data_IF_947440288243
#
_entry.id   IF_947440288243
#
_cell.length_a   1.000
_cell.length_b   1.000
_cell.length_c   1.000
_cell.angle_alpha   90.00
_cell.angle_beta   90.00
_cell.angle_gamma   90.00
#
_symmetry.space_group_name_H-M   'P 1'
#
loop_
_entity.id
_entity.type
_entity.pdbx_description
1 polymer ?
#
# COMPACT_ATOMS: atom_id res chain seq x y z
N UNK A 1 -3.59 71.39 13.26
CA UNK A 1 -4.50 70.93 12.34
C UNK A 1 -4.20 69.18 12.64
N UNK A 2 -5.30 68.69 12.95
CA UNK A 2 -5.65 67.44 13.32
C UNK A 2 -5.21 66.76 11.93
N UNK A 3 -4.86 65.30 11.96
CA UNK A 3 -4.57 64.53 10.96
C UNK A 3 -4.45 63.32 11.44
N UNK A 4 -6.07 62.17 10.94
CA UNK A 4 -6.93 61.52 10.76
C UNK A 4 -6.31 59.78 11.11
N UNK A 5 -6.72 59.02 12.33
CA UNK A 5 -5.96 57.98 12.22
C UNK A 5 -6.76 57.10 11.11
N UNK A 6 -6.31 56.14 10.28
CA UNK A 6 -7.09 55.31 9.29
C UNK A 6 -6.70 54.35 10.06
N UNK A 7 -8.37 53.79 10.49
CA UNK A 7 -8.36 52.57 11.53
C UNK A 7 -8.10 51.17 10.70
N UNK A 8 -6.67 50.33 10.38
CA UNK A 8 -6.78 49.24 9.59
C UNK A 8 -7.88 48.52 9.73
N UNK A 9 -8.67 47.97 9.18
CA UNK A 9 -9.71 46.72 9.51
C UNK A 9 -9.02 45.77 9.83
N UNK A 10 -9.50 45.22 10.80
CA UNK A 10 -9.40 43.84 11.61
C UNK A 10 -9.26 42.74 10.54
N UNK A 11 -8.33 41.97 9.74
CA UNK A 11 -8.56 41.20 8.92
C UNK A 11 -8.83 40.00 9.67
N UNK A 12 -10.04 39.13 9.20
CA UNK A 12 -10.08 38.31 9.74
C UNK A 12 -8.86 37.47 10.08
N UNK A 13 -8.29 36.47 11.62
CA UNK A 13 -7.25 35.62 11.42
C UNK A 13 -8.14 35.04 11.22
N UNK A 14 -7.78 34.12 9.97
CA UNK A 14 -7.90 32.69 10.19
C UNK A 14 -6.98 32.06 11.01
N UNK A 15 -7.33 31.57 12.18
CA UNK A 15 -6.84 30.66 13.42
C UNK A 15 -6.45 29.65 12.74
N UNK A 16 -5.25 29.71 12.10
CA UNK A 16 -4.16 28.81 11.98
C UNK A 16 -3.18 28.67 12.95
N UNK A 17 -3.09 27.53 13.60
CA UNK A 17 -2.38 27.25 14.50
C UNK A 17 -0.45 27.02 13.77
N UNK A 18 0.58 27.59 14.13
CA UNK A 18 1.23 27.53 13.24
C UNK A 18 2.36 26.02 13.46
N UNK A 19 2.71 24.89 12.46
CA UNK A 19 3.16 23.97 12.38
C UNK A 19 4.93 24.10 12.31
N UNK A 20 5.26 24.07 13.45
CA UNK A 20 6.38 23.75 13.08
C UNK A 20 7.65 22.56 13.09
N UNK A 21 8.32 22.75 11.96
CA UNK A 21 8.80 21.28 11.04
C UNK A 21 10.22 21.22 12.04
N UNK A 22 10.84 20.72 13.13
CA UNK A 22 12.10 21.00 13.12
C UNK A 22 12.68 19.61 13.20
N UNK A 23 14.16 19.80 11.80
CA UNK A 23 14.58 18.95 11.16
C UNK A 23 16.10 18.39 11.92
N UNK A 24 16.29 19.02 12.68
CA UNK A 24 17.35 18.79 14.51
C UNK A 24 16.93 17.41 14.97
N UNK A 25 15.51 17.04 15.04
CA UNK A 25 15.43 16.53 15.82
C UNK A 25 14.33 14.57 15.10
N UNK A 26 15.40 13.91 15.13
CA UNK A 26 15.33 13.17 15.04
C UNK A 26 14.15 11.94 15.63
N UNK A 27 13.16 11.68 15.08
CA UNK A 27 12.01 10.47 15.22
C UNK A 27 12.38 9.07 15.22
N UNK A 28 11.52 8.30 15.30
CA UNK A 28 11.52 7.08 14.88
C UNK A 28 11.92 7.01 13.26
N UNK A 29 12.81 5.57 12.86
CA UNK A 29 12.69 5.21 11.49
C UNK A 29 11.75 4.80 10.92
N UNK A 30 11.26 5.72 9.48
CA UNK A 30 10.21 5.10 8.80
C UNK A 30 10.78 3.66 8.06
N UNK A 31 9.42 2.99 8.42
CA UNK A 31 10.00 1.44 7.70
C UNK A 31 9.03 1.18 6.35
N UNK A 32 8.75 2.26 6.02
CA UNK A 32 7.53 2.13 5.01
C UNK A 32 6.06 1.48 4.88
N UNK A 33 5.52 1.99 3.91
CA UNK A 33 3.98 1.52 3.67
C UNK A 33 4.01 0.27 2.66
N UNK A 34 2.86 -0.40 3.25
CA UNK A 34 2.79 -1.69 2.22
C UNK A 34 1.04 -2.36 2.01
N UNK A 35 1.16 -3.40 0.95
CA UNK A 35 0.06 -3.50 1.03
C UNK A 35 -0.51 -5.08 1.27
N UNK A 36 -1.10 -5.54 1.11
CA UNK A 36 -1.71 -7.31 1.53
C UNK A 36 -2.30 -7.94 0.47
N UNK A 37 -1.82 -9.10 0.21
CA UNK A 37 -2.51 -10.32 -0.94
C UNK A 37 -2.80 -11.11 0.04
N UNK A 38 -3.93 -11.58 -0.35
CA UNK A 38 -4.39 -12.81 0.44
C UNK A 38 -5.21 -12.32 1.84
N UNK A 39 -5.42 -12.77 2.88
CA UNK A 39 -6.55 -12.73 3.79
C UNK A 39 -7.71 -13.53 3.04
N UNK A 40 -7.53 -14.61 2.05
CA UNK A 40 -8.68 -15.10 1.47
C UNK A 40 -8.84 -14.41 0.30
N UNK A 41 -7.89 -14.71 -1.25
CA UNK A 41 -8.61 -15.00 -2.71
C UNK A 41 -8.47 -13.69 -3.23
N UNK A 42 -7.70 -12.66 -2.65
CA UNK A 42 -8.30 -11.66 -2.89
C UNK A 42 -7.44 -11.02 -4.43
N UNK A 43 -6.50 -11.85 -4.98
CA UNK A 43 -5.75 -11.52 -5.88
C UNK A 43 -5.86 -12.13 -6.91
N UNK A 44 -7.59 -13.65 -6.81
CA UNK A 44 -7.79 -14.52 -7.16
C UNK A 44 -8.20 -13.90 -8.50
N UNK A 45 -8.29 -12.88 -8.85
CA UNK A 45 -9.12 -12.19 -10.57
C UNK A 45 -7.58 -11.75 -10.95
N UNK A 46 -6.88 -11.58 -10.75
CA UNK A 46 -5.73 -10.45 -11.50
C UNK A 46 -4.66 -10.96 -12.17
N UNK A 47 -4.69 -12.73 -11.42
CA UNK A 47 -3.44 -13.47 -12.63
C UNK A 47 -4.19 -13.80 -13.94
N UNK A 48 -5.54 -13.66 -14.22
CA UNK A 48 -6.49 -13.76 -15.56
C UNK A 48 -6.44 -12.67 -16.30
N UNK A 49 -6.08 -11.57 -16.10
CA UNK A 49 -6.32 -10.28 -16.63
C UNK A 49 -4.94 -10.30 -18.27
N UNK A 50 -5.91 -9.59 -19.27
CA UNK A 50 -5.24 -9.68 -20.31
C UNK A 50 -3.99 -8.90 -20.36
N UNK A 51 -2.83 -9.17 -21.37
CA UNK A 51 -1.80 -7.80 -21.13
C UNK A 51 -2.20 -6.83 -22.43
N UNK A 52 -1.90 -5.59 -22.13
CA UNK A 52 -0.88 -5.09 -21.62
C UNK A 52 -1.78 -4.55 -19.84
N UNK A 53 -3.06 -5.25 -19.63
CA UNK A 53 -3.61 -4.37 -18.51
C UNK A 53 -3.12 -4.98 -16.85
N UNK A 54 -2.55 -6.60 -16.87
CA UNK A 54 -1.79 -6.81 -15.69
C UNK A 54 -0.90 -6.26 -15.44
N UNK A 55 0.14 -5.94 -16.29
CA UNK A 55 1.32 -5.80 -16.23
C UNK A 55 1.31 -4.39 -15.82
N UNK A 56 0.35 -3.33 -16.08
CA UNK A 56 -0.07 -1.64 -16.27
C UNK A 56 -0.41 -1.81 -14.61
N UNK A 57 -1.44 -2.64 -14.00
CA UNK A 57 -1.78 -2.76 -12.67
C UNK A 57 -0.79 -3.08 -11.86
N UNK A 58 0.04 -3.58 -12.15
CA UNK A 58 1.04 -4.32 -11.07
C UNK A 58 2.28 -2.57 -11.15
N UNK A 59 2.64 -2.08 -12.57
CA UNK A 59 3.19 -0.78 -12.50
C UNK A 59 2.73 -0.07 -11.57
N UNK A 60 1.12 0.10 -11.93
CA UNK A 60 0.33 0.90 -10.29
C UNK A 60 1.10 0.52 -9.32
N UNK A 61 1.16 -0.40 -8.63
CA UNK A 61 1.56 -0.87 -7.73
C UNK A 61 3.04 -0.86 -6.78
N UNK A 62 3.47 -1.26 -7.64
CA UNK A 62 4.99 -1.43 -7.24
C UNK A 62 6.33 -1.12 -8.03
N UNK A 63 5.49 -0.01 -9.15
CA UNK A 63 6.77 0.43 -9.82
C UNK A 63 7.27 1.76 -9.23
N UNK A 64 8.50 1.74 -8.99
CA UNK A 64 9.09 3.41 -8.03
C UNK A 64 9.08 4.51 -8.87
N UNK A 65 8.56 5.75 -8.36
CA UNK A 65 7.85 7.10 -9.07
C UNK A 65 7.00 6.71 -9.87
N UNK A 66 5.66 5.44 -9.75
CA UNK A 66 4.81 6.01 -10.92
C UNK A 66 3.86 5.71 -10.12
N UNK A 67 3.08 4.71 -9.38
CA UNK A 67 1.53 4.87 -8.76
C UNK A 67 2.15 4.84 -7.45
N UNK A 68 1.21 4.27 -6.78
CA UNK A 68 1.32 3.48 -5.29
C UNK A 68 2.81 3.30 -4.61
N UNK A 69 3.67 2.80 -5.52
CA UNK A 69 5.12 2.71 -5.31
C UNK A 69 5.36 1.82 -4.11
N UNK A 70 5.20 1.23 -3.60
CA UNK A 70 4.87 0.48 -2.17
C UNK A 70 6.17 -0.21 -1.65
N UNK A 71 6.72 0.14 -0.68
CA UNK A 71 7.58 -0.90 -0.11
C UNK A 71 7.80 -1.82 0.53
N UNK A 72 6.39 -2.27 1.00
CA UNK A 72 6.03 -3.47 1.63
C UNK A 72 5.01 -4.63 1.11
N UNK A 73 5.14 -5.48 0.73
CA UNK A 73 3.97 -6.67 0.11
C UNK A 73 4.32 -7.76 1.20
N UNK A 74 3.08 -8.03 1.73
CA UNK A 74 2.67 -8.95 2.65
C UNK A 74 1.39 -9.89 1.87
N UNK A 75 1.55 -10.83 1.82
CA UNK A 75 1.34 -12.19 1.31
C UNK A 75 0.40 -13.19 2.66
N UNK A 76 -0.36 -13.60 2.56
CA UNK A 76 -0.72 -15.22 3.16
C UNK A 76 -0.23 -16.46 2.50
N UNK A 77 0.24 -17.40 3.24
CA UNK A 77 0.59 -17.93 3.16
C UNK A 77 -0.96 -19.04 3.42
N UNK A 78 -1.09 -19.44 2.26
CA UNK A 78 -2.30 -20.45 2.47
C UNK A 78 -2.80 -21.44 3.02
N UNK A 79 -3.35 -22.31 3.47
CA UNK A 79 -3.79 -22.91 4.54
C UNK A 79 -5.28 -23.95 4.16
N UNK A 80 -5.25 -23.68 3.00
CA UNK A 80 -6.16 -24.50 2.37
C UNK A 80 -7.83 -24.38 3.40
N UNK A 81 -8.52 -23.06 4.01
CA UNK A 81 -9.27 -22.64 4.55
C UNK A 81 -9.50 -21.47 3.94
N UNK A 82 -10.79 -21.00 3.96
CA UNK A 82 -11.46 -19.76 4.12
C UNK A 82 -11.04 -18.82 4.77
N UNK A 83 -10.04 -18.09 4.42
CA UNK A 83 -9.83 -17.33 5.08
C UNK A 83 -10.49 -15.26 5.17
N UNK A 84 -11.24 -15.09 4.37
CA UNK A 84 -12.26 -14.00 4.10
C UNK A 84 -13.10 -13.63 2.45
N UNK A 85 -12.16 -13.79 1.54
CA UNK A 85 -13.80 -13.55 -0.03
C UNK A 85 -12.96 -15.11 -0.21
N UNK A 86 -12.58 -16.01 0.30
CA UNK A 86 -12.07 -17.20 -0.64
C UNK A 86 -10.96 -18.19 0.48
N UNK A 87 -10.45 -19.31 -0.71
CA UNK A 87 -9.86 -19.77 0.07
C UNK A 87 -7.97 -19.99 -0.77
N UNK A 88 -7.60 -19.84 0.04
CA UNK A 88 -5.76 -19.79 -0.85
C UNK A 88 -5.34 -21.14 -0.31
N UNK A 89 -4.89 -22.20 -1.92
CA UNK A 89 -4.03 -22.97 -1.40
C UNK A 89 -2.73 -23.30 -1.00
N UNK A 90 -2.52 -24.43 0.71
CA UNK A 90 -1.48 -24.60 1.12
C UNK A 90 -0.18 -25.44 -0.43
N UNK A 91 1.06 -24.88 0.41
CA UNK A 91 2.14 -25.97 0.07
C UNK A 91 1.84 -27.22 0.52
N UNK A 92 1.30 -27.45 1.53
CA UNK A 92 0.95 -29.24 1.49
C UNK A 92 -0.22 -29.16 1.89
N UNK A 93 -1.21 -29.90 0.93
CA UNK A 93 -2.31 -30.77 1.05
C UNK A 93 -2.36 -31.52 2.17
N UNK A 94 -1.53 -32.25 2.38
CA UNK A 94 -1.23 -33.77 2.77
C UNK A 94 0.09 -33.75 3.67
N UNK A 95 0.34 -34.74 4.66
CA UNK A 95 1.68 -34.62 5.33
C UNK A 95 3.10 -35.46 4.16
N UNK A 96 2.65 -35.63 3.16
CA UNK A 96 3.51 -35.54 2.25
C UNK A 96 3.77 -35.28 0.85
N UNK A 97 2.98 -34.47 0.89
CA UNK A 97 2.65 -33.37 -0.15
C UNK A 97 3.61 -32.18 -0.50
N UNK A 98 3.98 -31.54 -1.18
CA UNK A 98 4.96 -30.39 -1.05
C UNK A 98 5.16 -29.78 -2.75
N UNK A 99 4.45 -28.88 -3.04
CA UNK A 99 4.64 -28.19 -4.44
C UNK A 99 4.18 -26.41 -3.95
N UNK A 100 5.32 -26.16 -4.11
CA UNK A 100 5.69 -24.31 -4.04
C UNK A 100 4.97 -23.36 -5.32
N UNK A 101 4.28 -24.26 -6.06
CA UNK A 101 4.04 -23.09 -7.54
C UNK A 101 2.52 -23.34 -7.34
N UNK A 102 1.53 -23.63 -6.59
CA UNK A 102 0.14 -23.62 -6.34
C UNK A 102 0.17 -21.65 -5.90
N UNK A 103 -1.43 -21.70 -6.17
CA UNK A 103 -1.46 -20.38 -5.88
C UNK A 103 -1.27 -19.14 -7.22
N UNK A 104 -1.18 -17.73 -6.60
CA UNK A 104 -0.70 -17.24 -7.17
C UNK A 104 0.51 -15.85 -6.77
N UNK A 105 0.24 -16.71 -5.32
CA UNK A 105 1.24 -15.29 -4.37
C UNK A 105 2.56 -15.44 -4.56
N UNK A 106 3.08 -16.77 -5.09
CA UNK A 106 4.58 -16.73 -5.63
C UNK A 106 5.15 -16.18 -7.10
N UNK A 107 4.25 -16.01 -7.63
CA UNK A 107 3.90 -15.34 -9.02
C UNK A 107 3.79 -14.00 -9.06
N UNK A 108 2.97 -13.03 -7.80
CA UNK A 108 3.15 -11.53 -7.41
C UNK A 108 4.12 -11.28 -6.89
N UNK A 109 4.54 -12.46 -6.02
CA UNK A 109 6.18 -11.84 -5.39
C UNK A 109 7.53 -11.78 -6.22
N UNK A 110 7.11 -12.77 -6.98
CA UNK A 110 8.18 -12.20 -8.20
C UNK A 110 8.17 -10.99 -8.88
N UNK A 111 6.55 -10.14 -9.56
CA UNK A 111 6.49 -9.38 -9.96
C UNK A 111 6.74 -8.34 -9.66
N UNK A 112 6.45 -7.92 -8.19
CA UNK A 112 6.69 -6.93 -7.43
C UNK A 112 8.35 -6.85 -6.92
N UNK A 113 9.02 -7.79 -7.34
CA UNK A 113 10.59 -7.41 -7.12
C UNK A 113 11.46 -6.81 -7.84
#
# INVERSE_FOLDING_TARGET
>A
AAAAACAAAAGCLAGGTPLTIDTRRVGQTFDGIGGLSGGGATSRLLVDYPEPQRSQILDYMFKPNYGASLHILKVEIGGDSQSTDGVESSHMHSADDLDYHRGYEWWLLSEAK
#
